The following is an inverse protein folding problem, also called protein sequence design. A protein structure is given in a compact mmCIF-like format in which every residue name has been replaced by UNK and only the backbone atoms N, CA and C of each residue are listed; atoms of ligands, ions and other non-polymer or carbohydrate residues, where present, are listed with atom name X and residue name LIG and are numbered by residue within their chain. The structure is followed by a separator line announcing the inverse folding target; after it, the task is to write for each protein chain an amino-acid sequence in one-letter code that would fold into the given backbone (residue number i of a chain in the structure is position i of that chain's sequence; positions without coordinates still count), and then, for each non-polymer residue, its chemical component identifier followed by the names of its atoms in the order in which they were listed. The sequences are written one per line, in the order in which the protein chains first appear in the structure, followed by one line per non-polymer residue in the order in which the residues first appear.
data_IF_502770945076
#
_entry.id   IF_502770945076
#
_cell.length_a   1.000
_cell.length_b   1.000
_cell.length_c   1.000
_cell.angle_alpha   90.00
_cell.angle_beta   90.00
_cell.angle_gamma   90.00
#
_symmetry.space_group_name_H-M   'P 1'
#
loop_
_entity.id
_entity.type
_entity.pdbx_description
1 polymer ?
#
# COMPACT_ATOMS: atom_id res chain seq x y z
N UNK A 1 16.11 6.89 -56.98
CA UNK A 1 16.74 8.14 -56.69
C UNK A 1 16.93 8.65 -56.07
N UNK A 2 15.12 8.79 -55.28
CA UNK A 2 14.51 9.37 -53.92
C UNK A 2 14.88 8.93 -52.76
N UNK A 3 15.28 7.91 -52.45
CA UNK A 3 15.72 7.69 -51.50
C UNK A 3 16.83 8.25 -50.65
N UNK A 4 18.12 8.41 -51.86
CA UNK A 4 19.20 8.65 -51.28
C UNK A 4 19.08 10.63 -51.08
N UNK A 5 17.98 11.48 -52.05
CA UNK A 5 18.14 12.79 -52.17
C UNK A 5 17.54 13.08 -50.62
N UNK A 6 16.23 12.39 -50.23
CA UNK A 6 15.43 12.40 -48.79
C UNK A 6 16.04 12.07 -48.09
N UNK A 7 17.63 11.06 -47.59
CA UNK A 7 18.51 11.21 -46.69
C UNK A 7 19.43 12.35 -46.61
N UNK A 8 19.50 12.50 -47.72
CA UNK A 8 20.49 14.00 -47.90
C UNK A 8 19.96 15.53 -47.46
N UNK A 9 18.54 15.62 -47.74
CA UNK A 9 17.40 16.66 -47.45
C UNK A 9 17.43 16.37 -45.45
N UNK A 10 17.47 15.79 -45.38
CA UNK A 10 17.11 15.38 -44.04
C UNK A 10 18.52 15.79 -42.99
N UNK A 11 19.72 15.19 -43.74
CA UNK A 11 21.21 15.55 -43.30
C UNK A 11 21.32 17.27 -43.63
N UNK A 12 20.96 17.73 -44.41
CA UNK A 12 20.95 19.07 -44.67
C UNK A 12 20.30 20.45 -43.80
N UNK A 13 18.86 19.52 -43.31
CA UNK A 13 18.35 20.15 -42.38
C UNK A 13 19.16 20.21 -40.91
N UNK A 14 19.42 19.21 -40.72
CA UNK A 14 20.02 19.15 -39.40
C UNK A 14 21.48 19.24 -39.11
N UNK A 15 21.95 20.09 -38.29
CA UNK A 15 22.79 20.76 -37.69
C UNK A 15 24.18 20.30 -38.25
N UNK A 16 24.16 19.43 -39.37
CA UNK A 16 25.30 18.84 -39.78
C UNK A 16 26.21 19.80 -40.58
N UNK A 17 26.33 20.71 -40.56
CA UNK A 17 27.81 21.53 -41.38
C UNK A 17 28.91 21.82 -41.11
N UNK A 18 29.14 20.50 -41.45
CA UNK A 18 30.48 20.36 -41.20
C UNK A 18 31.20 18.70 -41.31
N UNK A 19 29.77 18.00 -41.27
CA UNK A 19 30.90 16.50 -41.35
C UNK A 19 31.03 15.89 -42.83
N UNK A 20 32.41 15.73 -42.64
CA UNK A 20 33.22 15.33 -43.90
C UNK A 20 34.02 13.98 -44.56
N UNK A 21 33.54 13.29 -42.83
CA UNK A 21 34.00 11.64 -42.55
C UNK A 21 32.74 10.57 -42.35
N UNK A 22 32.68 9.52 -42.54
CA UNK A 22 31.48 8.38 -41.85
C UNK A 22 32.02 8.34 -40.10
N UNK A 23 33.29 9.18 -39.89
CA UNK A 23 34.04 8.36 -38.42
C UNK A 23 33.33 9.89 -37.79
N UNK A 24 33.52 10.99 -37.97
CA UNK A 24 32.69 12.61 -37.71
C UNK A 24 30.85 12.51 -37.77
N UNK A 25 30.45 11.34 -38.95
CA UNK A 25 28.89 11.71 -38.74
C UNK A 25 28.91 10.47 -37.49
N UNK A 26 29.12 9.50 -37.52
CA UNK A 26 28.99 8.59 -35.85
C UNK A 26 29.36 9.43 -34.80
N UNK A 27 30.80 10.00 -34.80
CA UNK A 27 30.72 11.07 -33.64
C UNK A 27 29.61 12.11 -33.02
N UNK A 28 29.35 12.23 -34.47
CA UNK A 28 27.79 13.47 -34.26
C UNK A 28 26.78 12.38 -33.52
N UNK A 29 26.40 10.98 -34.13
CA UNK A 29 25.30 10.81 -34.00
C UNK A 29 25.63 10.20 -32.38
N UNK A 30 26.55 9.65 -32.00
CA UNK A 30 26.83 9.39 -30.42
C UNK A 30 26.70 10.45 -29.31
N UNK A 31 27.06 11.70 -29.93
CA UNK A 31 26.57 13.33 -29.08
C UNK A 31 25.43 13.29 -29.26
N UNK A 32 24.62 13.34 -30.05
CA UNK A 32 23.33 13.38 -30.55
C UNK A 32 22.06 12.57 -29.12
N UNK A 33 22.74 11.13 -29.31
CA UNK A 33 22.34 10.01 -28.34
C UNK A 33 22.34 11.13 -26.91
N UNK A 34 23.73 11.62 -26.42
CA UNK A 34 23.82 11.75 -25.01
C UNK A 34 23.60 13.10 -24.32
N UNK A 35 23.25 14.29 -26.06
CA UNK A 35 23.07 15.02 -25.19
C UNK A 35 21.91 15.72 -25.42
N UNK A 36 20.67 14.55 -26.03
CA UNK A 36 19.27 14.50 -26.08
C UNK A 36 18.13 14.91 -24.67
N UNK A 37 18.56 14.20 -23.89
CA UNK A 37 18.66 14.78 -22.43
C UNK A 37 18.50 16.17 -21.91
N UNK A 38 19.73 16.34 -22.42
CA UNK A 38 20.44 18.33 -22.32
C UNK A 38 19.49 19.18 -23.36
N UNK A 39 18.88 18.37 -24.69
CA UNK A 39 18.04 19.41 -25.50
C UNK A 39 16.63 19.93 -24.83
N UNK A 40 16.19 19.24 -23.52
CA UNK A 40 14.85 19.82 -22.89
C UNK A 40 15.02 20.85 -22.41
N UNK A 41 16.53 21.59 -21.95
CA UNK A 41 16.80 22.53 -21.54
C UNK A 41 16.68 23.47 -22.17
N UNK A 42 16.90 23.51 -23.28
CA UNK A 42 17.66 23.97 -24.61
C UNK A 42 16.37 24.29 -25.29
N UNK A 43 15.02 23.31 -25.55
CA UNK A 43 13.81 23.61 -26.06
C UNK A 43 12.54 24.52 -25.43
N UNK A 44 12.92 25.39 -24.51
CA UNK A 44 12.53 26.13 -23.67
C UNK A 44 11.38 25.96 -22.34
N UNK A 45 12.08 24.73 -22.07
CA UNK A 45 11.12 24.06 -20.75
C UNK A 45 11.89 24.43 -19.45
N UNK A 46 13.33 24.72 -19.98
CA UNK A 46 14.73 25.25 -18.93
C UNK A 46 14.80 24.67 -18.20
N UNK A 47 14.68 23.39 -18.04
CA UNK A 47 14.87 22.60 -16.72
C UNK A 47 15.56 21.21 -17.39
N UNK A 48 15.91 20.36 -16.96
CA UNK A 48 16.57 19.04 -17.63
C UNK A 48 15.71 18.12 -17.06
N UNK A 49 15.72 16.90 -17.29
CA UNK A 49 14.44 15.91 -17.64
C UNK A 49 14.29 15.33 -15.92
N UNK A 50 15.89 15.19 -15.49
CA UNK A 50 16.12 14.75 -14.12
C UNK A 50 15.83 15.54 -13.06
N UNK A 51 15.29 16.71 -13.40
CA UNK A 51 15.05 17.80 -12.60
C UNK A 51 13.57 17.36 -12.00
N UNK A 52 12.86 16.93 -13.09
CA UNK A 52 11.18 16.93 -13.23
C UNK A 52 11.05 15.58 -11.79
N UNK A 53 12.55 14.50 -12.29
CA UNK A 53 11.79 13.57 -10.80
C UNK A 53 12.33 14.22 -9.51
N UNK A 54 13.37 14.90 -9.47
CA UNK A 54 13.99 15.21 -8.55
C UNK A 54 13.07 16.39 -7.48
N UNK A 55 12.03 17.21 -8.23
CA UNK A 55 11.05 18.11 -8.50
C UNK A 55 9.82 16.91 -7.60
N UNK A 56 9.59 15.88 -8.15
CA UNK A 56 8.06 14.73 -8.11
C UNK A 56 8.98 14.26 -6.56
N UNK A 57 9.92 13.90 -6.42
CA UNK A 57 10.28 13.21 -4.91
C UNK A 57 10.21 13.96 -4.12
N UNK A 58 10.79 15.36 -4.20
CA UNK A 58 10.63 16.30 -3.07
C UNK A 58 9.02 16.90 -2.80
N UNK A 59 8.52 17.06 -3.96
CA UNK A 59 6.98 17.12 -3.46
C UNK A 59 6.19 15.43 -2.96
N UNK A 60 6.69 14.44 -3.35
CA UNK A 60 5.97 13.71 -2.51
C UNK A 60 6.64 13.41 -1.04
N UNK A 61 8.20 13.69 -1.09
CA UNK A 61 8.52 13.63 0.58
C UNK A 61 7.81 15.03 0.98
N UNK A 62 7.46 15.78 0.85
CA UNK A 62 6.69 16.76 1.47
C UNK A 62 5.40 16.28 1.95
N UNK A 63 4.81 15.75 0.56
CA UNK A 63 3.36 14.87 1.61
C UNK A 63 3.55 14.00 2.28
N UNK A 64 4.30 13.27 2.21
CA UNK A 64 4.67 12.23 3.25
C UNK A 64 5.50 12.90 4.79
N UNK A 65 5.45 13.96 5.07
CA UNK A 65 6.16 14.35 6.10
C UNK A 65 4.51 15.57 6.51
N UNK A 66 3.87 15.68 5.60
CA UNK A 66 2.38 16.18 5.65
C UNK A 66 1.24 15.05 6.49
N UNK A 67 1.95 13.27 6.28
CA UNK A 67 0.91 12.49 6.74
C UNK A 67 1.76 11.96 8.18
N UNK A 68 2.65 12.27 8.34
CA UNK A 68 3.22 12.24 9.67
C UNK A 68 3.03 13.19 10.88
N UNK A 69 2.98 14.29 10.40
CA UNK A 69 2.44 15.58 11.23
C UNK A 69 0.94 15.23 11.62
N UNK A 70 0.20 15.09 10.52
CA UNK A 70 -1.47 14.93 10.88
C UNK A 70 -1.44 13.69 11.81
N UNK A 71 -0.73 12.51 11.48
CA UNK A 71 -0.89 11.60 12.11
C UNK A 71 -0.56 11.58 13.83
N UNK A 72 0.43 11.80 14.09
CA UNK A 72 0.74 12.27 14.94
C UNK A 72 0.13 13.31 15.91
N UNK A 73 -0.73 14.15 14.96
CA UNK A 73 -1.79 15.36 15.66
C UNK A 73 -3.23 14.66 16.01
N UNK A 74 -3.25 13.20 15.50
CA UNK A 74 -4.50 12.21 15.55
C UNK A 74 -5.32 12.95 14.78
N UNK A 75 -5.01 13.85 13.87
CA UNK A 75 -6.07 14.60 13.09
C UNK A 75 -5.72 13.92 11.35
N UNK A 76 -6.47 12.60 11.21
CA UNK A 76 -6.47 12.03 9.94
C UNK A 76 -7.87 11.00 10.19
N UNK A 77 -7.91 10.61 9.04
CA UNK A 77 -8.99 9.42 8.64
C UNK A 77 -8.64 8.67 7.38
N UNK A 78 -9.63 7.91 6.74
CA UNK A 78 -9.77 6.94 5.54
C UNK A 78 -9.20 8.06 4.31
N UNK A 79 -9.31 9.28 4.19
CA UNK A 79 -9.17 10.08 3.06
C UNK A 79 -7.82 9.76 3.35
N UNK A 80 -7.30 10.21 4.14
CA UNK A 80 -6.04 10.70 4.17
C UNK A 80 -5.08 9.21 4.24
N UNK A 81 -5.88 8.11 4.79
CA UNK A 81 -5.03 6.88 4.57
C UNK A 81 -4.79 6.43 3.51
N UNK A 82 -6.11 6.60 2.54
CA UNK A 82 -5.57 6.57 0.85
C UNK A 82 -5.03 7.28 0.50
N UNK A 83 -4.84 8.85 0.60
CA UNK A 83 -3.78 9.48 -0.02
C UNK A 83 -2.15 9.33 0.31
N UNK A 84 -2.17 8.70 1.60
CA UNK A 84 -0.88 7.67 1.79
C UNK A 84 -0.12 6.86 0.87
N UNK A 85 -1.90 5.84 1.08
CA UNK A 85 -1.29 4.89 0.02
C UNK A 85 -0.85 5.12 -1.55
N UNK A 86 -1.76 6.65 -1.64
CA UNK A 86 -1.93 6.92 -3.23
C UNK A 86 -0.32 7.23 -3.51
N UNK A 87 0.14 7.90 -2.46
CA UNK A 87 1.62 8.76 -2.73
C UNK A 87 2.92 7.65 -2.60
N UNK A 88 2.35 6.20 -1.65
CA UNK A 88 3.27 5.27 -1.77
C UNK A 88 3.54 4.89 -3.31
N UNK A 89 2.27 4.62 -4.13
CA UNK A 89 2.26 4.49 -5.52
C UNK A 89 2.52 5.16 -6.49
N UNK A 90 2.92 6.41 -6.28
CA UNK A 90 3.69 7.74 -6.97
C UNK A 90 5.25 7.06 -6.31
N UNK A 91 5.97 7.29 -5.40
CA UNK A 91 6.85 7.10 -5.24
C UNK A 91 7.49 5.66 -5.70
N UNK A 92 6.66 4.39 -5.88
CA UNK A 92 7.20 3.38 -6.62
C UNK A 92 7.46 3.79 -7.90
N UNK A 93 6.54 4.05 -8.84
CA UNK A 93 6.63 4.30 -9.93
C UNK A 93 7.33 5.65 -10.66
N UNK A 94 7.51 6.40 -9.71
CA UNK A 94 9.21 7.20 -10.00
C UNK A 94 10.29 6.50 -9.72
N UNK A 95 10.24 5.63 -9.20
CA UNK A 95 11.62 5.16 -9.09
C UNK A 95 11.72 3.68 -10.11
N UNK A 96 10.68 3.01 -10.04
CA UNK A 96 10.22 2.13 -11.32
C UNK A 96 10.92 2.79 -12.60
N UNK A 97 10.28 4.35 -12.74
CA UNK A 97 10.85 5.04 -14.18
C UNK A 97 12.12 5.25 -14.39
N UNK A 98 12.66 5.84 -12.98
CA UNK A 98 14.46 6.31 -12.62
C UNK A 98 15.06 5.00 -13.11
N UNK A 99 14.76 3.70 -12.76
CA UNK A 99 15.49 2.50 -13.07
C UNK A 99 15.17 2.16 -14.55
N UNK A 100 14.33 2.43 -15.83
CA UNK A 100 14.29 2.47 -16.85
C UNK A 100 15.33 3.54 -17.67
N UNK A 101 15.15 5.01 -16.93
CA UNK A 101 16.14 5.94 -17.55
C UNK A 101 17.65 5.28 -16.90
N UNK A 102 18.05 4.58 -15.86
CA UNK A 102 19.37 3.90 -15.60
C UNK A 102 20.05 3.40 -16.74
N UNK A 103 19.07 1.91 -17.04
CA UNK A 103 19.55 1.10 -17.76
C UNK A 103 19.64 1.80 -19.38
N UNK A 104 19.04 2.47 -19.87
CA UNK A 104 18.92 3.36 -21.07
C UNK A 104 20.17 4.03 -21.31
N UNK A 105 21.03 4.77 -19.81
CA UNK A 105 21.89 5.37 -19.65
C UNK A 105 23.09 4.31 -19.46
N UNK A 106 23.04 3.54 -18.80
CA UNK A 106 23.89 2.44 -18.68
C UNK A 106 24.46 1.81 -19.80
N UNK A 107 23.22 1.63 -20.86
CA UNK A 107 23.51 1.30 -22.59
C UNK A 107 23.99 2.16 -23.17
N UNK A 108 23.53 3.38 -23.13
CA UNK A 108 24.44 4.05 -24.02
C UNK A 108 25.74 4.43 -23.15
N UNK A 109 26.25 4.50 -22.54
CA UNK A 109 28.14 4.33 -21.36
C UNK A 109 28.54 3.35 -22.34
N UNK A 110 28.29 1.67 -22.55
CA UNK A 110 28.96 0.68 -22.78
C UNK A 110 28.79 1.53 -23.97
N UNK A 111 27.93 1.82 -25.20
CA UNK A 111 28.17 1.94 -26.67
C UNK A 111 29.35 3.06 -27.11
N UNK A 112 29.42 4.27 -25.86
CA UNK A 112 30.70 5.21 -25.96
C UNK A 112 31.36 4.72 -25.78
N UNK A 113 31.97 3.58 -24.49
CA UNK A 113 33.32 2.94 -24.20
C UNK A 113 33.54 1.94 -25.46
N UNK A 114 32.82 1.12 -26.26
CA UNK A 114 33.25 0.52 -27.48
C UNK A 114 33.31 1.58 -28.31
N UNK A 115 32.75 2.68 -28.70
CA UNK A 115 33.07 3.49 -29.65
C UNK A 115 34.44 4.16 -29.80
N UNK A 116 34.76 4.36 -28.13
CA UNK A 116 35.91 5.20 -27.56
C UNK A 116 37.19 4.01 -28.36
N UNK A 117 37.17 2.61 -28.26
CA UNK A 117 38.24 1.42 -28.21
C UNK A 117 38.36 2.02 -29.97
N UNK A 118 37.26 2.09 -30.92
CA UNK A 118 37.37 1.63 -32.20
C UNK A 118 38.02 3.36 -32.40
N UNK A 119 37.48 4.25 -32.18
CA UNK A 119 38.57 5.55 -32.22
C UNK A 119 39.79 5.59 -32.15
N UNK A 120 40.32 5.54 -30.98
CA UNK A 120 41.42 5.11 -30.31
C UNK A 120 42.13 4.11 -30.61
N UNK A 121 42.88 3.95 -31.68
CA UNK A 121 43.88 2.46 -31.92
C UNK A 121 44.90 2.87 -31.31
N UNK A 122 45.50 1.66 -30.86
CA UNK A 122 46.72 1.96 -29.59
C UNK A 122 47.88 2.22 -30.56
N UNK A 123 48.09 3.10 -31.76
CA UNK A 123 49.17 3.52 -32.17
C UNK A 123 48.71 4.99 -32.63
N UNK A 124 47.74 5.84 -32.61
CA UNK A 124 47.38 7.21 -32.49
C UNK A 124 47.78 7.83 -31.69
N UNK A 125 48.92 8.54 -32.33
CA UNK A 125 49.34 9.73 -30.58
C UNK A 125 49.09 11.31 -31.21
N UNK A 126 48.07 11.69 -31.87
CA UNK A 126 48.08 13.12 -32.18
C UNK A 126 46.50 12.92 -32.39
N UNK A 127 45.62 13.39 -32.23
CA UNK A 127 43.90 13.94 -32.49
C UNK A 127 43.46 14.51 -30.85
N UNK A 128 42.35 15.39 -30.78
CA UNK A 128 41.58 16.06 -30.13
C UNK A 128 40.60 15.14 -29.55
N UNK A 129 40.54 13.79 -30.04
CA UNK A 129 39.79 13.40 -29.84
C UNK A 129 39.80 12.06 -28.70
N UNK A 130 40.50 12.53 -27.76
CA UNK A 130 40.90 11.32 -26.35
C UNK A 130 40.18 12.24 -25.59
N UNK A 131 40.06 13.27 -25.28
CA UNK A 131 39.22 14.38 -24.40
C UNK A 131 37.72 14.49 -24.14
N UNK A 132 37.51 14.49 -25.88
CA UNK A 132 35.85 14.55 -26.19
C UNK A 132 35.36 13.50 -25.69
N UNK A 133 35.47 12.09 -26.12
CA UNK A 133 34.96 10.87 -25.39
C UNK A 133 35.59 10.71 -24.22
N UNK A 134 36.01 10.86 -23.28
CA UNK A 134 36.55 11.27 -21.64
C UNK A 134 35.37 12.05 -21.55
N UNK A 135 35.05 13.68 -21.82
CA UNK A 135 33.69 14.27 -21.73
C UNK A 135 32.22 13.56 -21.25
N UNK A 136 32.45 13.03 -22.67
CA UNK A 136 30.87 12.11 -22.86
C UNK A 136 30.80 10.95 -21.95
N UNK A 137 31.87 10.11 -21.66
CA UNK A 137 31.42 9.19 -20.93
C UNK A 137 31.59 9.94 -19.16
N UNK A 138 31.95 11.17 -18.73
CA UNK A 138 31.98 11.85 -17.17
C UNK A 138 30.57 12.44 -17.48
N UNK A 139 29.91 12.77 -18.50
CA UNK A 139 28.56 13.14 -18.44
C UNK A 139 27.75 12.03 -18.13
N UNK A 140 27.74 10.62 -18.96
CA UNK A 140 26.57 9.66 -18.72
C UNK A 140 27.08 9.42 -17.69
N UNK A 141 28.37 8.86 -17.00
CA UNK A 141 28.71 8.89 -15.43
C UNK A 141 28.08 9.57 -14.16
N UNK A 142 27.99 10.90 -14.17
CA UNK A 142 27.38 12.27 -13.85
C UNK A 142 25.79 11.71 -13.99
N UNK A 143 25.17 11.67 -14.98
CA UNK A 143 23.88 11.38 -14.96
C UNK A 143 23.04 9.78 -14.33
N UNK A 144 24.04 8.97 -14.61
CA UNK A 144 23.73 7.59 -13.80
C UNK A 144 23.94 7.60 -12.25
N UNK A 145 24.91 9.04 -11.55
CA UNK A 145 25.58 9.01 -10.42
C UNK A 145 24.09 9.95 -9.68
N UNK A 146 23.79 10.78 -10.69
CA UNK A 146 21.98 11.30 -10.19
C UNK A 146 21.21 10.53 -9.74
N UNK A 147 20.52 9.84 -10.72
CA UNK A 147 19.88 8.64 -10.81
C UNK A 147 20.00 7.63 -9.66
N UNK A 148 20.87 7.39 -9.22
CA UNK A 148 21.39 6.75 -8.28
C UNK A 148 21.37 7.54 -7.07
N UNK A 149 21.41 8.69 -6.81
CA UNK A 149 21.06 9.63 -5.94
C UNK A 149 19.39 9.51 -5.60
N UNK A 150 18.82 9.80 -6.38
CA UNK A 150 17.41 10.18 -6.65
C UNK A 150 16.45 9.41 -6.49
N UNK A 151 17.24 7.87 -6.88
CA UNK A 151 16.53 6.62 -6.44
C UNK A 151 16.87 5.81 -4.57
N UNK A 152 17.91 6.38 -4.01
CA UNK A 152 17.78 6.50 -2.73
C UNK A 152 16.86 7.03 -1.71
N UNK A 153 16.53 8.90 -2.16
CA UNK A 153 16.00 9.38 -1.60
C UNK A 153 14.21 9.19 -2.38
N UNK A 154 14.29 8.29 -3.12
CA UNK A 154 12.86 8.27 -3.18
C UNK A 154 12.37 6.85 -2.59
N UNK A 155 13.48 5.96 -2.29
CA UNK A 155 13.82 4.42 -1.50
C UNK A 155 13.50 5.21 0.00
N UNK A 156 13.95 5.92 0.42
CA UNK A 156 13.88 6.77 1.83
C UNK A 156 12.29 7.31 2.22
N UNK A 157 12.23 8.27 1.31
CA UNK A 157 10.48 8.10 1.28
C UNK A 157 9.42 7.53 0.93
N UNK A 158 9.37 6.14 0.42
CA UNK A 158 9.14 5.04 0.39
C UNK A 158 8.54 4.26 1.83
N UNK A 159 10.03 4.01 2.16
CA UNK A 159 9.97 3.36 3.42
C UNK A 159 9.13 3.93 4.62
N UNK A 160 9.29 5.52 4.36
CA UNK A 160 8.36 6.47 5.91
C UNK A 160 7.04 6.23 5.51
N UNK A 161 7.15 6.03 4.35
CA UNK A 161 5.57 6.01 3.63
C UNK A 161 4.98 5.23 4.01
N UNK A 162 5.35 4.07 3.85
CA UNK A 162 5.09 2.47 4.39
C UNK A 162 4.63 2.35 5.40
N UNK A 163 5.91 2.82 6.34
CA UNK A 163 5.66 2.47 7.81
C UNK A 163 4.19 3.51 8.59
N UNK A 164 4.17 4.76 7.69
CA UNK A 164 2.91 5.66 8.22
C UNK A 164 1.79 5.30 7.97
N UNK A 165 1.58 4.56 6.91
CA UNK A 165 0.59 3.79 6.08
C UNK A 165 -0.02 2.22 7.05
N UNK A 166 1.11 2.06 7.45
CA UNK A 166 0.91 0.57 8.47
C UNK A 166 0.39 1.17 9.91
N UNK A 167 0.75 2.22 10.21
CA UNK A 167 0.61 2.95 11.43
C UNK A 167 -0.93 3.06 11.40
N UNK A 168 -1.29 3.97 10.51
CA UNK A 168 -2.52 4.20 10.27
C UNK A 168 -3.51 3.22 9.86
N UNK A 169 -3.44 2.46 9.32
CA UNK A 169 -4.38 0.95 8.87
C UNK A 169 -4.25 0.05 10.25
N UNK A 170 -3.28 0.35 11.50
CA UNK A 170 -3.53 -0.34 12.81
C UNK A 170 -3.87 0.29 13.94
N UNK A 171 -4.06 1.39 13.74
CA UNK A 171 -4.78 2.58 14.60
C UNK A 171 -6.02 2.70 13.92
N UNK A 172 -6.80 2.66 13.22
CA UNK A 172 -8.05 2.29 12.38
C UNK A 172 -8.69 0.97 12.49
N UNK A 173 -7.54 -0.06 12.48
CA UNK A 173 -8.25 -1.00 13.38
C UNK A 173 -8.31 -1.65 14.88
N UNK A 174 -7.83 -0.76 15.58
CA UNK A 174 -7.77 -0.50 16.66
C UNK A 174 -8.42 -0.10 17.34
N UNK A 175 -9.43 1.13 16.52
CA UNK A 175 -10.32 2.10 16.88
C UNK A 175 -11.97 1.16 16.59
N UNK A 176 -11.73 0.57 15.33
CA UNK A 176 -12.70 -0.51 14.92
C UNK A 176 -13.20 -1.54 15.79
N UNK A 177 -11.99 -2.08 16.70
CA UNK A 177 -12.18 -3.28 17.08
C UNK A 177 -12.65 -2.70 18.96
N UNK A 178 -12.07 -1.41 19.43
CA UNK A 178 -12.47 -0.66 20.72
C UNK A 178 -14.15 -0.44 20.46
N UNK A 179 -14.11 0.16 19.15
CA UNK A 179 -16.19 0.55 19.58
C UNK A 179 -16.54 -0.64 19.10
N UNK A 180 -16.63 -1.66 18.49
CA UNK A 180 -17.30 -3.56 18.41
C UNK A 180 -17.15 -3.88 20.42
N UNK A 181 -15.80 -3.99 21.06
CA UNK A 181 -16.12 -4.03 21.81
C UNK A 181 -16.94 -3.37 22.60
N UNK A 182 -17.06 -1.62 22.65
CA UNK A 182 -18.29 -0.77 23.55
C UNK A 182 -19.23 -2.00 22.80
N UNK A 183 -19.62 -2.00 21.52
CA UNK A 183 -20.85 -2.56 21.25
C UNK A 183 -21.05 -3.85 21.93
N UNK A 184 -20.52 -4.47 21.99
CA UNK A 184 -20.99 -5.38 22.44
C UNK A 184 -21.38 -5.26 24.46
N UNK A 185 -20.19 -4.45 25.07
CA UNK A 185 -20.97 -3.98 26.39
C UNK A 185 -22.35 -3.29 26.53
N UNK A 186 -22.83 -2.72 25.30
CA UNK A 186 -24.01 -2.14 25.58
C UNK A 186 -24.97 -3.36 25.17
N UNK A 187 -25.14 -4.45 24.23
CA UNK A 187 -25.77 -5.16 23.21
C UNK A 187 -25.98 -6.33 24.98
N UNK A 188 -24.97 -6.38 25.71
CA UNK A 188 -24.83 -7.55 27.07
C UNK A 188 -26.50 -6.73 27.84
N UNK A 189 -26.75 -5.81 28.69
CA UNK A 189 -27.61 -5.84 29.40
C UNK A 189 -29.39 -6.32 28.54
N UNK A 190 -29.15 -5.90 27.67
CA UNK A 190 -30.83 -6.16 26.76
C UNK A 190 -30.86 -7.50 26.23
N UNK A 191 -29.30 -7.95 26.46
CA UNK A 191 -29.09 -9.60 26.34
C UNK A 191 -30.08 -10.59 27.27
N UNK A 192 -29.69 -10.00 28.41
CA UNK A 192 -29.78 -10.03 29.81
C UNK A 192 -31.44 -10.14 30.10
N UNK A 193 -32.12 -9.05 30.16
CA UNK A 193 -33.56 -8.82 30.01
C UNK A 193 -34.28 -9.85 28.99
N UNK A 194 -33.66 -9.95 27.81
CA UNK A 194 -34.62 -10.34 26.74
C UNK A 194 -34.48 -12.32 27.41
N UNK A 195 -33.16 -12.90 27.83
CA UNK A 195 -33.08 -14.10 28.29
C UNK A 195 -33.64 -14.40 29.17
N UNK A 196 -34.36 -13.98 30.36
CA UNK A 196 -35.34 -13.58 31.73
C UNK A 196 -36.75 -13.40 31.30
N UNK A 197 -36.93 -11.97 30.52
CA UNK A 197 -38.30 -11.57 30.43
C UNK A 197 -39.04 -12.55 28.93
N UNK A 198 -38.20 -12.97 27.86
CA UNK A 198 -39.09 -13.68 26.86
C UNK A 198 -39.67 -15.16 27.28
N UNK A 199 -39.12 -15.79 28.28
CA UNK A 199 -39.64 -17.23 28.96
C UNK A 199 -40.26 -17.11 30.05
N UNK A 200 -40.42 -15.73 31.13
CA UNK A 200 -41.11 -15.35 31.56
C UNK A 200 -42.64 -14.83 31.33
N UNK A 201 -43.11 -14.22 30.34
CA UNK A 201 -43.75 -13.27 29.31
C UNK A 201 -44.64 -14.45 28.86
N UNK A 202 -43.52 -15.35 28.21
CA UNK A 202 -44.52 -16.80 27.57
C UNK A 202 -45.22 -17.39 28.95
N UNK A 203 -44.43 -17.63 29.92
CA UNK A 203 -45.06 -18.52 31.18
C UNK A 203 -46.62 -17.73 31.53
N UNK A 204 -46.40 -16.41 31.45
CA UNK A 204 -47.41 -15.46 32.30
C UNK A 204 -48.33 -15.83 31.05
N UNK A 205 -48.24 -15.41 30.03
CA UNK A 205 -49.53 -15.52 28.57
C UNK A 205 -50.06 -17.20 28.45
N UNK A 206 -49.39 -18.12 29.24
CA UNK A 206 -49.64 -19.66 29.07
C UNK A 206 -50.31 -19.82 30.34
N UNK A 207 -50.37 -19.20 31.34
CA UNK A 207 -51.67 -19.14 32.84
C UNK A 207 -52.72 -17.82 32.54
N UNK A 208 -52.47 -16.81 31.34
CA UNK A 208 -53.75 -16.11 30.91
C UNK A 208 -54.57 -17.64 30.60
N UNK A 209 -54.02 -18.24 29.29
CA UNK A 209 -55.23 -18.84 28.83
C UNK A 209 -55.83 -19.64 29.38
N UNK A 210 -57.34 -19.82 29.38
CA UNK A 210 -58.65 -20.56 29.94
C UNK A 210 -57.98 -22.30 29.84
N UNK A 211 -57.72 -22.76 30.94
CA UNK A 211 -57.21 -23.70 30.58
C UNK A 211 -58.30 -24.95 31.75
N UNK A 212 -58.52 -26.14 31.05
CA UNK A 212 -59.24 -26.73 32.29
C UNK A 212 -58.28 -27.88 33.45
N UNK A 213 -56.92 -27.52 32.97
CA UNK A 213 -56.05 -28.49 33.60
C UNK A 213 -55.57 -27.58 34.83
N UNK A 214 -55.81 -26.44 35.03
CA UNK A 214 -55.38 -26.17 36.01
C UNK A 214 -56.05 -26.66 37.59
N UNK A 215 -55.48 -26.71 38.62
CA UNK A 215 -56.31 -27.58 39.62
C UNK A 215 -56.73 -26.49 39.94
N UNK A 216 -58.47 -26.98 40.19
CA UNK A 216 -59.29 -25.66 41.01
C UNK A 216 -59.83 -26.48 42.58
N UNK A 217 -60.58 -25.88 43.19
CA UNK A 217 -61.35 -26.28 44.47
C UNK A 217 -62.95 -26.92 43.82
N UNK A 218 -63.35 -27.53 44.41
CA UNK A 218 -64.92 -28.00 44.27
C UNK A 218 -65.43 -26.96 44.13
N UNK A 219 -65.94 -25.86 44.12
CA UNK A 219 -66.27 -24.80 43.75
C UNK A 219 -65.58 -23.45 42.48
N UNK A 220 -65.15 -24.07 41.97
CA UNK A 220 -64.41 -23.38 40.52
C UNK A 220 -63.49 -22.16 41.09
N UNK A 221 -62.92 -22.16 42.50
CA UNK A 221 -61.84 -21.16 42.46
C UNK A 221 -60.39 -21.70 42.19
N UNK A 222 -59.53 -20.95 41.17
CA UNK A 222 -58.03 -21.13 40.59
C UNK A 222 -57.25 -20.61 42.67
N UNK A 223 -56.99 -21.80 42.95
CA UNK A 223 -56.05 -21.62 44.35
C UNK A 223 -55.41 -22.85 44.03
N UNK A 224 -54.55 -22.19 42.96
CA UNK A 224 -53.04 -22.46 42.90
C UNK A 224 -52.25 -22.95 44.32
N UNK A 225 -51.87 -24.53 44.01
CA UNK A 225 -51.03 -25.07 45.24
C UNK A 225 -49.77 -24.48 45.30
N UNK A 226 -49.09 -23.90 46.54
CA UNK A 226 -47.74 -23.31 46.31
C UNK A 226 -46.77 -24.52 45.81
N UNK A 227 -46.78 -25.52 45.98
CA UNK A 227 -45.99 -26.88 45.93
C UNK A 227 -46.20 -26.96 44.44
N UNK A 228 -47.09 -27.03 43.89
CA UNK A 228 -47.10 -27.35 42.38
C UNK A 228 -46.95 -25.87 41.60
N UNK A 229 -47.24 -25.00 41.73
CA UNK A 229 -46.53 -23.64 41.06
C UNK A 229 -45.04 -23.56 41.71
N UNK A 230 -44.36 -23.80 42.80
CA UNK A 230 -42.87 -23.69 42.73
C UNK A 230 -42.01 -24.59 41.57
N UNK A 231 -42.51 -26.20 41.69
CA UNK A 231 -41.75 -26.97 40.33
C UNK A 231 -41.95 -26.53 39.11
N UNK A 232 -43.12 -26.09 38.84
CA UNK A 232 -43.88 -25.31 37.18
C UNK A 232 -42.56 -24.53 37.05
N UNK A 233 -42.56 -23.38 37.77
CA UNK A 233 -41.89 -22.23 38.15
C UNK A 233 -40.27 -22.42 37.77
N UNK A 234 -39.68 -23.34 38.44
CA UNK A 234 -38.15 -23.87 38.41
C UNK A 234 -37.76 -24.27 37.29
N UNK A 235 -38.81 -25.46 36.77
CA UNK A 235 -39.08 -25.93 35.84
C UNK A 235 -38.60 -25.15 34.60
N UNK A 236 -39.66 -24.14 34.41
CA UNK A 236 -39.23 -23.17 33.32
C UNK A 236 -37.79 -22.17 33.26
N UNK A 237 -37.81 -21.81 34.28
CA UNK A 237 -36.91 -21.39 34.70
C UNK A 237 -35.41 -21.98 34.19
N UNK A 238 -34.85 -23.24 34.69
CA UNK A 238 -33.62 -24.33 34.41
C UNK A 238 -33.74 -24.67 33.25
N UNK A 239 -35.41 -24.70 32.35
CA UNK A 239 -35.42 -25.14 30.87
C UNK A 239 -34.92 -24.05 30.15
N UNK A 240 -34.57 -23.11 30.57
CA UNK A 240 -34.21 -22.13 29.47
C UNK A 240 -33.00 -21.14 29.66
N UNK A 241 -32.72 -21.80 31.12
CA UNK A 241 -30.80 -21.06 31.61
C UNK A 241 -30.19 -22.50 31.03
N UNK A 242 -30.35 -24.20 31.38
CA UNK A 242 -29.60 -24.75 30.99
C UNK A 242 -29.25 -25.20 29.51
N UNK A 243 -29.90 -24.85 28.18
CA UNK A 243 -29.32 -24.70 26.78
C UNK A 243 -28.66 -23.77 26.47
N UNK A 244 -28.53 -22.44 27.61
CA UNK A 244 -28.17 -21.56 27.23
C UNK A 244 -26.88 -21.34 27.83
N UNK A 245 -26.60 -22.36 29.04
CA UNK A 245 -25.43 -22.34 29.79
C UNK A 245 -24.52 -23.21 28.43
N UNK A 246 -25.03 -24.19 28.53
CA UNK A 246 -24.50 -25.60 27.09
C UNK A 246 -23.98 -24.63 26.34
N UNK A 247 -25.05 -23.61 25.90
CA UNK A 247 -24.43 -23.26 24.43
C UNK A 247 -23.43 -22.32 24.54
N UNK A 248 -23.28 -21.51 25.81
CA UNK A 248 -22.71 -20.55 26.19
C UNK A 248 -20.87 -21.17 26.54
N UNK A 249 -21.01 -22.84 27.00
CA UNK A 249 -19.80 -23.41 27.60
C UNK A 249 -19.54 -23.91 25.80
N UNK A 250 -20.36 -24.39 24.91
CA UNK A 250 -19.57 -24.84 23.95
C UNK A 250 -19.34 -23.45 22.57
N UNK A 251 -20.11 -22.84 23.11
CA UNK A 251 -19.17 -21.37 22.59
C UNK A 251 -17.45 -21.00 23.22
N UNK A 252 -17.28 -21.70 24.17
CA UNK A 252 -16.48 -20.80 24.91
C UNK A 252 -15.38 -22.04 24.75
N UNK A 253 -15.72 -23.57 24.61
CA UNK A 253 -14.92 -24.63 24.05
C UNK A 253 -14.14 -24.48 22.73
N UNK A 254 -15.66 -24.10 21.87
CA UNK A 254 -14.41 -23.93 20.31
C UNK A 254 -14.41 -22.79 20.27
N UNK A 255 -14.16 -21.52 21.19
CA UNK A 255 -13.08 -20.25 20.75
C UNK A 255 -12.27 -20.50 21.58
N UNK A 256 -11.44 -21.57 22.43
CA UNK A 256 -10.29 -21.97 23.20
C UNK A 256 -9.50 -23.02 21.76
N UNK A 257 -10.43 -23.53 21.20
CA UNK A 257 -9.55 -24.64 20.29
C UNK A 257 -8.61 -24.13 19.42
N UNK A 258 -8.26 -23.11 18.85
CA UNK A 258 -7.32 -22.85 17.71
C UNK A 258 -5.75 -22.21 18.26
N UNK A 259 -5.65 -22.78 19.37
CA UNK A 259 -3.95 -21.97 19.56
C UNK A 259 -2.81 -23.67 20.49
N UNK A 260 -3.76 -24.42 20.26
CA UNK A 260 -2.51 -25.42 21.40
C UNK A 260 -2.11 -26.63 20.44
N UNK A 261 -2.14 -26.35 19.19
CA UNK A 261 -1.54 -27.56 17.81
C UNK A 261 -0.44 -27.08 17.42
N UNK A 262 0.60 -26.44 17.50
CA UNK A 262 1.78 -25.94 16.92
C UNK A 262 3.00 -26.07 17.93
N UNK A 263 2.76 -26.06 19.03
CA UNK A 263 3.68 -26.01 19.98
C UNK A 263 4.90 -26.81 20.62
N UNK A 264 4.34 -28.57 20.48
CA UNK A 264 5.31 -29.08 20.86
C UNK A 264 5.81 -30.32 19.99
N UNK A 265 6.52 -30.23 19.42
CA UNK A 265 8.23 -30.41 18.58
C UNK A 265 8.91 -29.98 18.55
N UNK A 266 9.82 -29.70 19.03
CA UNK A 266 10.79 -29.14 19.26
C UNK A 266 11.94 -29.26 20.30
N UNK A 267 11.68 -30.26 21.07
CA UNK A 267 12.86 -30.90 22.14
C UNK A 267 13.18 -32.55 21.75
N UNK A 268 14.12 -32.32 20.71
CA UNK A 268 15.04 -33.37 20.53
C UNK A 268 16.21 -33.15 20.23
#
# INVERSE_FOLDING_TARGET
MCMADELLEAIRESNLHGVSSGDELMKHIVKETITFPNKFMRAGLGEHILNIFEGEIASEADEEATFYNNFTQNDWDSKQANKAINCTWRVKDIRDELGLIEKVFSSQLEVVKQFAKVLTPPQAKTSSDPDYIRNLVAELEGMIKRIKSMDNDAATTLESLNNITQAMLAQASLKEAESARLMNFIILPFTIVTVIFTPLSFMTSLFAVNSDGFPHNEEGELRIPSNWFWWRMVVGELGTLIPLFIFVLFLYYLRRSPKDLSGDKLSR
#
